data_IF_258534756991
#
_entry.id   IF_258534756991
#
_cell.length_a   1.000
_cell.length_b   1.000
_cell.length_c   1.000
_cell.angle_alpha   90.00
_cell.angle_beta   90.00
_cell.angle_gamma   90.00
#
_symmetry.space_group_name_H-M   'P 1'
#
loop_
_entity.id
_entity.type
_entity.pdbx_description
1 polymer ?
#
# COMPACT_ATOMS: atom_id res chain seq x y z
N UNK A 1 -6.58 -29.52 -4.29
CA UNK A 1 -5.98 -29.31 -5.13
C UNK A 1 -4.80 -30.61 -5.73
N UNK A 2 -5.27 -30.99 -6.91
CA UNK A 2 -3.61 -31.33 -7.76
C UNK A 2 -2.31 -30.69 -7.61
N UNK A 3 -1.73 -31.19 -7.97
CA UNK A 3 -0.05 -30.48 -9.24
C UNK A 3 -0.37 -29.97 -10.19
N UNK A 4 -1.67 -30.66 -10.88
CA UNK A 4 -2.39 -30.36 -11.96
C UNK A 4 -3.59 -29.55 -11.68
N UNK A 5 -4.32 -28.45 -12.31
CA UNK A 5 -5.67 -27.85 -12.40
C UNK A 5 -6.21 -28.22 -12.56
N UNK A 6 -7.45 -29.03 -12.53
CA UNK A 6 -8.73 -29.45 -13.56
C UNK A 6 -9.06 -28.84 -14.36
N UNK A 7 -9.70 -28.72 -15.38
CA UNK A 7 -10.71 -27.60 -16.35
C UNK A 7 -11.62 -26.29 -15.20
N UNK A 8 -12.00 -27.42 -14.50
CA UNK A 8 -13.04 -26.96 -13.23
C UNK A 8 -12.24 -25.84 -12.33
N UNK A 9 -11.30 -26.33 -12.36
CA UNK A 9 -10.15 -25.23 -11.19
C UNK A 9 -9.79 -24.17 -11.89
N UNK A 10 -9.76 -24.09 -13.14
CA UNK A 10 -9.04 -23.33 -13.84
C UNK A 10 -10.48 -22.30 -14.23
N UNK A 11 -11.59 -23.17 -14.46
CA UNK A 11 -12.46 -22.31 -14.26
C UNK A 11 -12.61 -21.41 -13.46
N UNK A 12 -13.17 -21.83 -12.26
CA UNK A 12 -13.33 -21.14 -10.82
C UNK A 12 -12.15 -19.93 -10.63
N UNK A 13 -10.82 -20.50 -10.92
CA UNK A 13 -10.26 -19.55 -10.90
C UNK A 13 -9.97 -18.35 -11.70
N UNK A 14 -10.28 -18.35 -13.15
CA UNK A 14 -10.58 -17.41 -14.01
C UNK A 14 -11.84 -16.20 -13.03
N UNK A 15 -13.11 -17.07 -13.28
CA UNK A 15 -14.13 -16.09 -12.85
C UNK A 15 -14.01 -15.31 -11.43
N UNK A 16 -13.04 -16.39 -10.49
CA UNK A 16 -13.11 -15.59 -9.34
C UNK A 16 -11.54 -13.92 -9.48
N UNK A 17 -10.97 -14.41 -10.17
CA UNK A 17 -10.35 -13.43 -10.17
C UNK A 17 -10.24 -12.68 -11.69
N UNK A 18 -11.51 -12.73 -12.40
CA UNK A 18 -12.10 -11.41 -12.99
C UNK A 18 -12.92 -10.58 -12.21
N UNK A 19 -13.39 -10.90 -11.12
CA UNK A 19 -14.49 -10.00 -10.51
C UNK A 19 -13.45 -9.87 -8.93
N UNK A 20 -12.58 -9.32 -8.39
CA UNK A 20 -12.14 -9.16 -7.62
C UNK A 20 -13.03 -8.41 -6.40
N UNK A 21 -13.28 -9.15 -5.45
CA UNK A 21 -14.26 -8.17 -4.61
C UNK A 21 -13.55 -8.00 -2.95
N UNK A 22 -13.66 -7.20 -2.04
CA UNK A 22 -13.40 -7.53 -0.81
C UNK A 22 -14.09 -7.00 -0.15
N UNK A 23 -14.59 -7.72 1.13
CA UNK A 23 -15.06 -7.12 2.58
C UNK A 23 -14.14 -6.43 3.63
N UNK A 24 -14.47 -5.45 3.67
CA UNK A 24 -13.41 -4.33 4.45
C UNK A 24 -13.51 -3.83 5.76
N UNK A 25 -12.86 -3.44 6.80
CA UNK A 25 -12.60 -2.74 7.65
C UNK A 25 -11.73 -1.90 7.91
N UNK A 26 -11.98 -0.62 7.81
CA UNK A 26 -10.43 0.44 8.13
C UNK A 26 -10.52 1.71 8.75
N UNK A 27 -9.75 1.65 9.05
CA UNK A 27 -9.30 3.37 9.77
C UNK A 27 -8.63 4.31 8.28
N UNK A 28 -8.63 5.36 8.06
CA UNK A 28 -8.44 5.91 6.78
C UNK A 28 -8.14 7.87 7.45
N UNK A 29 -6.84 7.96 6.57
CA UNK A 29 -6.97 9.79 6.77
C UNK A 29 -6.40 10.21 5.57
N UNK A 30 -6.03 11.63 5.21
CA UNK A 30 -5.16 12.13 4.22
C UNK A 30 -4.27 12.68 5.03
N UNK A 31 -2.98 13.08 4.53
CA UNK A 31 -2.19 13.89 4.75
C UNK A 31 -1.75 14.98 3.38
N UNK A 32 -1.20 16.00 4.07
CA UNK A 32 -0.48 16.87 3.32
C UNK A 32 0.96 16.83 3.48
N UNK A 33 1.94 16.58 2.41
CA UNK A 33 3.44 16.52 1.93
C UNK A 33 3.83 17.83 1.51
N UNK A 34 4.86 17.41 0.83
CA UNK A 34 5.64 18.52 0.39
C UNK A 34 5.55 18.25 -1.46
N UNK A 35 5.96 19.15 -1.75
CA UNK A 35 6.01 18.98 -3.54
C UNK A 35 6.92 18.44 -3.90
N UNK A 36 8.28 18.56 -3.05
CA UNK A 36 9.57 17.96 -3.21
C UNK A 36 9.35 16.58 -3.12
N UNK A 37 9.10 16.00 -2.17
CA UNK A 37 8.46 14.56 -1.99
C UNK A 37 8.27 14.41 -2.97
N UNK A 38 6.74 14.70 -3.64
CA UNK A 38 6.21 13.68 -4.27
C UNK A 38 6.86 13.93 -5.43
N UNK A 39 7.72 14.74 -6.02
CA UNK A 39 8.57 14.97 -7.75
C UNK A 39 9.49 13.20 -7.33
N UNK A 40 10.35 13.59 -5.84
CA UNK A 40 11.29 12.25 -5.82
C UNK A 40 10.88 11.09 -5.84
N UNK A 41 9.47 10.77 -6.01
CA UNK A 41 8.85 9.33 -5.38
C UNK A 41 7.64 9.36 -6.98
N UNK A 42 7.77 10.00 -8.12
CA UNK A 42 6.68 9.58 -9.40
C UNK A 42 7.37 8.96 -10.16
N UNK A 43 7.02 8.21 -10.36
CA UNK A 43 7.62 7.61 -11.60
C UNK A 43 7.73 7.79 -12.91
N UNK A 44 8.53 7.68 -13.76
CA UNK A 44 8.21 8.14 -15.51
C UNK A 44 7.08 8.04 -15.78
N UNK A 45 6.38 9.18 -16.89
CA UNK A 45 5.25 9.55 -17.78
C UNK A 45 4.15 9.65 -16.45
N UNK A 46 4.17 9.93 -15.36
CA UNK A 46 3.13 10.16 -14.13
C UNK A 46 3.37 11.96 -13.90
N UNK A 47 2.75 12.65 -13.47
CA UNK A 47 2.36 13.83 -13.06
C UNK A 47 1.93 13.72 -11.44
N UNK A 48 2.39 14.57 -10.87
CA UNK A 48 1.69 15.11 -9.52
C UNK A 48 -0.25 15.86 -9.43
N UNK A 49 -0.77 15.11 -8.73
CA UNK A 49 -1.89 15.10 -8.10
C UNK A 49 -1.98 16.63 -8.17
N UNK A 50 -3.49 16.99 -8.05
CA UNK A 50 -3.68 18.43 -7.72
C UNK A 50 -3.22 19.79 -6.56
N UNK A 51 -2.80 18.38 -5.58
CA UNK A 51 -2.39 18.65 -4.33
C UNK A 51 -1.16 17.58 -3.85
N UNK A 52 -0.21 18.15 -2.96
CA UNK A 52 0.73 17.21 -2.50
C UNK A 52 -0.12 16.30 -1.34
N UNK A 53 -1.04 15.49 -1.82
CA UNK A 53 -1.89 14.74 -0.86
C UNK A 53 -1.49 13.19 -1.15
N UNK A 54 -1.15 12.48 0.11
CA UNK A 54 -1.15 11.23 0.13
C UNK A 54 -2.56 11.15 1.47
N UNK A 55 -2.28 9.54 1.39
CA UNK A 55 -3.62 8.84 2.17
C UNK A 55 -2.76 7.55 3.15
N UNK A 56 -2.98 7.31 4.20
CA UNK A 56 -2.59 6.35 5.08
C UNK A 56 -3.97 5.40 5.32
N UNK A 57 -3.93 3.94 4.93
CA UNK A 57 -5.20 3.61 5.51
C UNK A 57 -4.39 1.61 6.52
N UNK A 58 -5.44 1.36 7.41
CA UNK A 58 -4.65 0.12 8.01
C UNK A 58 -6.09 -0.21 8.23
N UNK A 59 -6.40 -1.60 7.91
CA UNK A 59 -7.81 -2.43 8.16
C UNK A 59 -7.60 -3.85 7.79
N UNK A 60 -8.66 -4.22 8.09
CA UNK A 60 -8.37 -6.14 7.59
C UNK A 60 -9.88 -6.16 6.41
N UNK A 61 -9.39 -7.50 5.74
CA UNK A 61 -9.84 -7.46 4.28
C UNK A 61 -10.50 -9.01 4.50
N UNK A 62 -11.40 -9.17 3.63
CA UNK A 62 -11.62 -10.75 3.03
C UNK A 62 -12.21 -10.96 1.74
N UNK A 63 -11.42 -11.83 0.89
CA UNK A 63 -12.08 -12.01 -0.47
C UNK A 63 -11.79 -13.25 -0.55
N UNK A 64 -13.14 -13.76 -1.71
CA UNK A 64 -12.88 -15.26 -1.95
C UNK A 64 -11.52 -15.83 -2.57
N UNK A 65 -11.03 -14.39 -3.26
CA UNK A 65 -9.63 -14.39 -4.30
C UNK A 65 -8.70 -15.20 -3.45
N UNK A 66 -8.25 -14.14 -1.88
CA UNK A 66 -6.81 -14.44 -1.29
C UNK A 66 -7.50 -14.95 -0.03
N UNK A 67 -8.58 -15.04 0.44
CA UNK A 67 -8.65 -15.19 1.89
C UNK A 67 -9.08 -14.19 2.60
N UNK A 68 -8.77 -14.10 4.23
CA UNK A 68 -8.91 -12.92 4.96
C UNK A 68 -7.36 -12.71 4.92
N UNK A 69 -7.46 -11.28 4.92
CA UNK A 69 -5.85 -10.75 5.13
C UNK A 69 -6.02 -9.26 6.13
N UNK A 70 -4.85 -8.63 6.53
CA UNK A 70 -4.83 -7.47 7.04
C UNK A 70 -4.25 -6.59 6.02
N UNK A 71 -4.12 -5.40 6.06
CA UNK A 71 -3.54 -4.80 5.31
C UNK A 71 -2.85 -2.96 5.42
N UNK A 72 -2.20 -2.85 5.02
CA UNK A 72 -1.93 -0.94 5.54
C UNK A 72 -1.51 -0.68 4.28
N UNK A 73 -1.94 0.55 3.69
CA UNK A 73 -1.79 1.18 2.65
C UNK A 73 -1.23 2.68 2.90
N UNK A 74 -0.40 2.82 1.81
CA UNK A 74 0.29 4.44 1.89
C UNK A 74 0.49 4.92 0.26
N UNK A 75 -0.52 5.58 0.00
CA UNK A 75 -0.61 6.00 -1.02
C UNK A 75 -0.23 7.97 -1.79
N UNK A 76 -0.22 8.22 -2.28
CA UNK A 76 -0.16 9.93 -3.05
C UNK A 76 -1.46 10.09 -4.13
N UNK A 77 -1.41 10.99 -4.46
CA UNK A 77 -2.64 11.35 -5.36
C UNK A 77 -1.71 12.25 -6.86
N UNK A 78 -2.02 11.23 -7.77
CA UNK A 78 -0.77 11.37 -9.38
C UNK A 78 -1.97 11.90 -10.52
N UNK A 79 -1.46 12.09 -11.80
CA UNK A 79 -1.66 11.91 -12.90
C UNK A 79 -1.42 11.07 -14.02
N UNK A 80 -2.12 9.93 -14.55
CA UNK A 80 -1.85 9.61 -15.20
C UNK A 80 -2.37 10.02 -16.71
N UNK A 81 -1.27 10.34 -17.92
CA UNK A 81 -2.08 10.67 -18.93
C UNK A 81 -3.10 11.82 -19.13
N UNK A 82 -3.34 12.74 -17.91
CA UNK A 82 -4.55 13.83 -17.93
C UNK A 82 -5.45 13.30 -16.66
N UNK A 83 -5.08 11.94 -16.79
CA UNK A 83 -6.43 11.50 -15.29
C UNK A 83 -6.15 11.21 -13.84
N UNK A 84 -6.79 11.71 -13.06
CA UNK A 84 -6.31 11.27 -11.94
C UNK A 84 -6.34 10.47 -11.27
N UNK A 85 -5.67 9.82 -10.31
CA UNK A 85 -6.16 8.77 -9.48
C UNK A 85 -4.56 8.46 -8.38
N UNK A 86 -4.82 7.33 -7.75
CA UNK A 86 -3.60 7.13 -6.68
C UNK A 86 -2.64 6.31 -7.16
N UNK A 87 -1.23 6.63 -6.70
CA UNK A 87 -0.22 5.39 -6.73
C UNK A 87 0.60 4.44 -5.06
N UNK A 88 0.37 3.85 -5.08
CA UNK A 88 0.99 3.00 -3.81
C UNK A 88 2.23 3.45 -3.79
N UNK A 89 3.22 3.94 -2.15
CA UNK A 89 4.31 3.60 -1.82
C UNK A 89 4.33 2.48 -1.27
N UNK A 90 3.46 1.99 -0.75
CA UNK A 90 4.14 1.17 0.53
C UNK A 90 2.39 0.00 0.78
N UNK A 91 2.83 -1.16 0.51
CA UNK A 91 1.52 -1.69 0.93
C UNK A 91 1.94 -2.71 2.01
N UNK A 92 1.33 -3.02 3.02
CA UNK A 92 2.29 -4.06 4.46
C UNK A 92 0.82 -4.74 4.08
N UNK A 93 0.92 -6.40 4.02
CA UNK A 93 -0.18 -7.39 4.19
C UNK A 93 -0.21 -8.60 4.36
N UNK A 94 -0.59 -9.08 5.45
CA UNK A 94 -1.04 -10.35 5.81
C UNK A 94 -0.88 -11.41 5.02
N UNK A 95 -0.78 -12.71 4.94
CA UNK A 95 -0.99 -14.13 4.48
C UNK A 95 -0.14 -13.85 2.77
N UNK A 96 0.27 -14.75 2.67
CA UNK A 96 1.11 -15.38 1.34
C UNK A 96 0.16 -15.01 0.32
N UNK A 97 -1.13 -15.72 -0.23
CA UNK A 97 -1.96 -15.83 -1.40
C UNK A 97 -2.63 -14.42 -1.21
N UNK A 98 -2.53 -13.59 -0.68
CA UNK A 98 -2.92 -11.96 -0.85
C UNK A 98 -1.78 -10.80 -1.26
N UNK A 99 -0.37 -11.21 -1.37
CA UNK A 99 1.10 -10.91 -1.23
C UNK A 99 1.31 -11.27 -2.87
N UNK A 100 1.13 -12.63 -3.02
CA UNK A 100 1.48 -13.34 -4.16
C UNK A 100 0.56 -12.56 -5.36
N UNK A 101 -0.87 -12.69 -4.93
CA UNK A 101 -1.87 -12.02 -6.00
C UNK A 101 -1.23 -10.61 -6.50
N UNK A 102 -1.02 -10.02 -5.69
CA UNK A 102 -1.49 -8.97 -6.09
C UNK A 102 -0.38 -8.33 -6.81
N UNK A 103 1.01 -8.99 -6.09
CA UNK A 103 2.43 -8.95 -7.40
C UNK A 103 2.07 -9.23 -8.34
N UNK A 104 1.71 -10.76 -8.74
CA UNK A 104 1.81 -11.18 -10.02
C UNK A 104 0.78 -10.78 -10.89
N UNK A 105 -1.01 -10.13 -9.96
CA UNK A 105 -1.96 -10.02 -11.21
C UNK A 105 -1.66 -8.81 -11.19
N UNK A 106 -1.49 -7.78 -10.47
CA UNK A 106 -1.80 -6.32 -10.30
C UNK A 106 -0.25 -5.54 -10.47
N UNK A 107 0.79 -6.13 -9.88
CA UNK A 107 2.16 -5.05 -10.09
C UNK A 107 1.75 -4.44 -8.53
N UNK A 108 1.04 -4.31 -7.56
CA UNK A 108 1.31 -4.27 -6.61
C UNK A 108 2.28 -3.91 -5.73
N UNK A 109 2.47 -3.29 -4.84
CA UNK A 109 3.97 -3.43 -4.13
C UNK A 109 3.85 -3.74 -2.81
N UNK A 110 3.06 -5.30 -2.77
CA UNK A 110 3.24 -5.85 -1.31
C UNK A 110 4.20 -6.49 -0.89
N UNK A 111 4.43 -6.22 0.46
CA UNK A 111 5.77 -6.41 1.50
C UNK A 111 5.05 -7.43 2.48
N UNK A 112 5.42 -8.52 3.21
CA UNK A 112 4.44 -9.53 4.19
C UNK A 112 4.89 -8.53 5.67
N UNK A 113 4.05 -8.53 6.25
CA UNK A 113 3.74 -8.00 7.17
C UNK A 113 2.55 -8.16 8.40
N UNK A 114 2.30 -7.52 9.49
CA UNK A 114 0.94 -7.90 10.29
C UNK A 114 0.34 -6.37 10.34
N UNK A 115 -0.93 -6.55 10.07
CA UNK A 115 -2.03 -5.48 10.33
C UNK A 115 -3.10 -5.86 11.60
N UNK A 116 -3.16 -4.69 12.70
CA UNK A 116 -4.59 -5.13 13.79
C UNK A 116 -5.20 -4.07 13.80
N UNK A 117 -6.71 -4.02 13.93
CA UNK A 117 -7.28 -3.24 14.26
C UNK A 117 -8.26 -3.59 15.43
N UNK A 118 -8.28 -3.07 16.74
CA UNK A 118 -8.74 -2.97 18.02
C UNK A 118 -10.04 -1.89 18.02
N UNK A 119 -11.09 -2.19 18.76
CA UNK A 119 -12.57 -1.62 19.30
C UNK A 119 -12.22 -1.65 20.41
N UNK A 120 -12.90 -0.39 20.97
CA UNK A 120 -13.33 -0.14 22.64
C UNK A 120 -14.31 1.10 22.82
N UNK A 121 -15.66 0.77 22.64
CA UNK A 121 -16.58 1.63 22.65
C UNK A 121 -16.50 2.66 21.34
N UNK A 122 -16.62 4.43 21.13
CA UNK A 122 -16.09 4.99 19.72
C UNK A 122 -14.53 4.72 19.63
N UNK A 123 -14.18 4.24 20.51
CA UNK A 123 -12.67 4.28 20.11
C UNK A 123 -11.64 3.36 19.25
N UNK A 124 -11.01 3.48 18.57
CA UNK A 124 -10.45 2.75 17.51
C UNK A 124 -8.46 2.23 17.68
N UNK A 125 -8.26 1.10 17.42
CA UNK A 125 -6.60 1.37 17.30
C UNK A 125 -6.22 0.72 16.15
N UNK A 126 -5.50 0.87 15.39
CA UNK A 126 -5.05 0.03 14.40
C UNK A 126 -3.32 0.53 14.11
N UNK A 127 -2.88 -1.34 13.69
CA UNK A 127 -1.53 -1.53 13.26
C UNK A 127 -0.90 -1.73 12.74
N UNK A 128 0.00 -1.41 11.82
CA UNK A 128 0.69 -1.92 10.81
C UNK A 128 2.09 -2.08 11.43
N UNK A 129 2.79 -3.36 11.23
CA UNK A 129 4.21 -3.94 12.00
C UNK A 129 4.83 -4.40 11.12
N UNK A 130 5.73 -4.79 10.55
CA UNK A 130 7.17 -5.54 9.68
C UNK A 130 8.68 -5.82 10.42
N UNK A 131 8.40 -6.94 10.58
CA UNK A 131 10.15 -7.31 11.32
C UNK A 131 10.42 -6.60 12.01
N UNK A 132 9.01 -6.76 13.17
CA UNK A 132 9.36 -6.03 14.56
C UNK A 132 8.60 -4.57 14.75
N UNK A 133 8.98 -3.90 13.96
CA UNK A 133 8.92 -2.39 13.54
C UNK A 133 7.25 -2.21 13.25
N UNK A 134 6.58 -1.52 14.62
CA UNK A 134 5.20 -0.75 14.44
C UNK A 134 5.42 0.16 13.43
N UNK A 135 5.05 0.29 11.90
CA UNK A 135 5.68 0.99 11.39
C UNK A 135 4.80 2.51 11.07
N UNK A 136 3.01 1.75 11.19
CA UNK A 136 1.98 2.71 11.52
C UNK A 136 0.86 2.69 12.53
N UNK A 137 0.99 3.54 13.67
CA UNK A 137 0.38 3.51 14.95
C UNK A 137 -1.07 4.32 14.03
N UNK A 138 -2.09 4.24 14.50
CA UNK A 138 -3.03 5.17 14.64
C UNK A 138 -4.70 4.47 15.26
N UNK A 139 -4.51 5.96 16.28
CA UNK A 139 -5.82 5.72 17.45
C UNK A 139 -6.61 6.95 17.56
N UNK A 140 -7.82 6.87 17.43
CA UNK A 140 -8.57 7.95 17.30
C UNK A 140 -9.78 7.61 18.02
N UNK A 141 -10.90 8.53 18.12
CA UNK A 141 -12.29 8.31 18.65
C UNK A 141 -13.11 8.74 17.51
N UNK A 142 -14.16 8.12 17.29
CA UNK A 142 -14.83 8.50 16.49
C UNK A 142 -16.17 8.63 16.58
N UNK A 143 -17.09 9.62 16.07
CA UNK A 143 -18.64 10.06 16.22
C UNK A 143 -19.51 8.78 15.64
N UNK A 144 -20.81 9.00 15.28
CA UNK A 144 -21.83 8.15 15.18
C UNK A 144 -22.24 8.14 13.85
N UNK A 145 -21.96 6.73 13.30
CA UNK A 145 -22.21 6.29 12.01
C UNK A 145 -23.03 7.43 10.72
N UNK A 146 -22.60 7.86 10.02
CA UNK A 146 -23.12 8.19 8.67
C UNK A 146 -23.80 7.73 8.17
N UNK A 147 -24.59 8.55 6.80
CA UNK A 147 -25.68 7.78 5.68
C UNK A 147 -24.46 7.26 4.97
N UNK A 148 -24.93 5.38 4.58
CA UNK A 148 -23.76 4.84 3.66
C UNK A 148 -23.53 5.70 2.23
N UNK A 149 -22.77 5.74 1.59
CA UNK A 149 -21.85 6.19 -0.04
C UNK A 149 -21.18 5.50 -0.41
N UNK A 150 -21.81 5.78 -1.51
CA UNK A 150 -20.51 4.97 -2.96
C UNK A 150 -19.55 6.02 -3.39
N UNK A 151 -18.41 5.34 -3.21
CA UNK A 151 -17.17 6.54 -3.70
C UNK A 151 -16.57 5.12 -5.19
N UNK A 152 -16.28 6.43 -6.01
CA UNK A 152 -15.56 5.58 -6.87
C UNK A 152 -13.95 6.21 -6.81
N UNK A 153 -13.22 5.41 -7.22
CA UNK A 153 -11.68 5.82 -7.61
C UNK A 153 -11.07 5.26 -8.18
N UNK A 154 -9.60 6.02 -8.78
CA UNK A 154 -8.95 5.01 -9.67
C UNK A 154 -7.85 5.07 -8.91
N UNK A 155 -6.90 3.60 -8.99
CA UNK A 155 -5.59 3.68 -9.09
C UNK A 155 -4.55 3.01 -9.83
N UNK A 156 -3.39 3.17 -9.77
CA UNK A 156 -2.45 3.05 -11.08
C UNK A 156 -1.32 1.83 -10.25
N UNK A 157 -1.46 0.93 -10.85
CA UNK A 157 -0.78 -0.41 -10.66
C UNK A 157 0.59 -0.83 -11.22
N UNK A 158 2.01 -0.53 -11.06
CA UNK A 158 2.71 -0.86 -12.03
C UNK A 158 3.79 -2.28 -11.88
N UNK A 159 3.29 -2.83 -12.87
CA UNK A 159 3.39 -4.32 -12.87
C UNK A 159 4.91 -4.61 -13.60
N UNK A 160 5.99 -4.79 -13.37
CA UNK A 160 7.42 -5.03 -13.43
C UNK A 160 7.93 -6.45 -12.73
N UNK A 161 8.98 -6.65 -13.72
CA UNK A 161 9.34 -7.76 -12.76
C UNK A 161 11.13 -7.88 -12.68
N UNK A 162 12.06 -8.02 -12.10
CA UNK A 162 13.55 -8.13 -12.34
C UNK A 162 13.99 -9.15 -13.25
N UNK A 163 14.61 -9.30 -14.32
CA UNK A 163 15.16 -9.90 -15.36
C UNK A 163 15.86 -11.49 -13.98
N UNK A 164 15.67 -12.51 -14.70
CA UNK A 164 16.10 -13.88 -14.29
C UNK A 164 17.60 -13.86 -14.31
N UNK A 165 18.08 -12.60 -14.60
CA UNK A 165 20.12 -12.63 -15.00
C UNK A 165 20.57 -12.20 -13.83
N UNK A 166 19.62 -11.23 -12.82
CA UNK A 166 19.71 -9.66 -11.92
C UNK A 166 19.82 -8.83 -12.33
N UNK A 167 19.70 -8.40 -13.70
CA UNK A 167 20.34 -7.38 -14.72
C UNK A 167 18.85 -6.93 -15.67
N UNK A 168 18.51 -5.30 -14.79
CA UNK A 168 16.93 -4.84 -16.01
C UNK A 168 15.98 -5.24 -15.11
N UNK A 169 14.61 -5.12 -15.58
CA UNK A 169 13.75 -6.02 -16.24
C UNK A 169 13.30 -6.85 -17.06
N UNK A 170 12.83 -7.90 -16.70
CA UNK A 170 12.54 -9.04 -17.51
C UNK A 170 11.45 -8.69 -18.88
N UNK A 171 10.71 -7.94 -19.05
CA UNK A 171 10.22 -7.75 -20.23
C UNK A 171 9.52 -6.16 -19.73
N UNK A 172 9.02 -5.35 -20.95
CA UNK A 172 8.75 -3.68 -20.76
C UNK A 172 7.67 -3.53 -19.54
N UNK A 173 7.43 -2.63 -18.86
CA UNK A 173 6.83 -2.36 -17.77
C UNK A 173 5.26 -1.65 -18.39
N UNK A 174 4.46 -2.60 -16.94
CA UNK A 174 3.24 -2.31 -17.81
C UNK A 174 2.87 -1.34 -16.42
N UNK A 175 1.84 -0.30 -17.18
CA UNK A 175 0.51 0.46 -15.49
C UNK A 175 -1.00 -0.19 -16.09
N UNK A 176 -1.33 -1.27 -15.03
CA UNK A 176 -2.71 -1.41 -14.93
C UNK A 176 -3.50 0.09 -14.63
N UNK A 177 -4.86 0.53 -15.18
CA UNK A 177 -5.20 1.50 -14.19
C UNK A 177 -6.48 0.59 -13.87
N UNK A 178 -6.61 0.39 -12.54
CA UNK A 178 -8.04 -0.21 -11.64
C UNK A 178 -9.33 0.77 -11.33
N UNK A 179 -10.45 0.62 -11.80
CA UNK A 179 -11.59 1.66 -11.28
C UNK A 179 -12.03 0.48 -10.29
N UNK A 180 -11.71 1.72 -8.71
CA UNK A 180 -12.18 0.93 -7.34
C UNK A 180 -13.40 1.78 -7.07
N UNK A 181 -14.75 0.76 -6.74
CA UNK A 181 -15.50 1.15 -6.34
C UNK A 181 -16.12 0.64 -5.04
N UNK A 182 -15.98 1.84 -4.31
CA UNK A 182 -16.17 1.63 -2.74
C UNK A 182 -17.81 1.97 -1.77
N UNK A 183 -18.05 0.69 -1.39
CA UNK A 183 -19.59 0.74 -1.05
C UNK A 183 -19.49 1.16 0.86
N UNK A 184 -19.20 2.13 1.38
CA UNK A 184 -18.85 1.96 2.74
C UNK A 184 -20.50 2.15 3.40
N UNK A 185 -20.70 0.49 3.91
CA UNK A 185 -22.02 0.63 4.57
C UNK A 185 -22.14 1.10 5.81
N UNK A 186 -21.06 1.03 6.38
CA UNK A 186 -20.84 2.22 7.69
C UNK A 186 -20.25 2.62 8.17
N UNK A 187 -19.77 4.09 8.12
CA UNK A 187 -18.33 4.74 8.35
C UNK A 187 -19.11 6.05 9.33
N UNK A 188 -17.74 6.40 9.69
CA UNK A 188 -17.91 7.66 11.09
C UNK A 188 -17.10 8.50 10.82
N UNK A 189 -16.77 9.97 11.19
CA UNK A 189 -15.82 10.69 11.34
C UNK A 189 -15.06 10.55 12.60
N UNK A 190 -13.87 10.82 13.07
CA UNK A 190 -13.14 10.79 14.14
C UNK A 190 -11.89 11.58 14.38
N UNK A 191 -11.46 12.12 15.47
CA UNK A 191 -10.62 12.65 15.22
C UNK A 191 -9.26 11.95 16.14
N UNK A 192 -8.06 11.73 16.21
CA UNK A 192 -7.45 11.11 16.10
C UNK A 192 -5.55 11.86 16.47
N UNK A 193 -4.66 10.55 16.67
CA UNK A 193 -3.37 10.39 16.65
C UNK A 193 -2.58 9.63 15.12
N UNK A 194 -1.49 10.39 14.65
CA UNK A 194 -0.79 9.09 14.21
C UNK A 194 0.67 9.18 14.75
N UNK A 195 0.95 7.87 14.70
CA UNK A 195 2.61 7.76 15.06
C UNK A 195 3.30 7.13 13.55
N UNK A 196 3.55 7.79 12.79
CA UNK A 196 4.80 7.02 11.46
C UNK A 196 6.44 6.48 11.66
N UNK A 197 6.47 5.40 11.52
CA UNK A 197 7.97 5.20 11.58
C UNK A 197 8.54 4.63 10.23
N UNK A 198 9.97 4.39 10.30
CA UNK A 198 10.48 3.44 8.75
C UNK A 198 11.56 2.97 9.08
N UNK A 199 11.97 2.07 8.46
CA UNK A 199 13.09 1.33 8.18
C UNK A 199 13.83 1.63 6.70
N UNK A 200 14.79 0.35 6.64
CA UNK A 200 15.48 1.11 5.46
C UNK A 200 15.24 0.34 3.68
N UNK A 201 14.01 -0.21 4.84
CA UNK A 201 13.20 -1.72 3.34
C UNK A 201 11.78 -0.74 3.63
N UNK A 202 11.36 0.42 4.60
CA UNK A 202 10.09 0.71 4.52
C UNK A 202 9.88 2.27 5.15
N UNK A 203 10.49 2.52 4.30
CA UNK A 203 11.11 4.29 4.33
C UNK A 203 9.84 5.25 4.97
N UNK A 204 8.95 5.03 5.84
CA UNK A 204 7.53 5.69 5.21
C UNK A 204 8.13 6.96 6.39
N UNK A 205 9.40 7.27 7.12
CA UNK A 205 9.64 8.13 8.09
C UNK A 205 10.50 9.53 6.69
N UNK A 206 10.54 8.61 5.41
CA UNK A 206 11.12 10.13 4.77
C UNK A 206 9.96 10.77 4.04
N UNK A 207 9.05 10.79 4.38
CA UNK A 207 7.44 11.09 3.94
C UNK A 207 7.36 12.49 4.85
N UNK A 208 7.53 13.67 4.11
CA UNK A 208 7.35 14.86 5.42
C UNK A 208 6.07 15.42 5.59
N UNK A 209 5.52 14.59 6.08
CA UNK A 209 3.89 14.54 6.78
C UNK A 209 3.52 16.34 7.41
N UNK A 210 2.92 17.24 6.93
CA UNK A 210 2.83 18.43 7.40
C UNK A 210 2.04 18.61 8.10
N UNK A 211 0.84 18.09 8.01
CA UNK A 211 -0.95 18.01 8.52
C UNK A 211 -1.46 16.36 7.93
N UNK A 212 -2.34 16.19 9.04
CA UNK A 212 -3.56 15.02 8.65
C UNK A 212 -4.87 15.77 8.85
N UNK A 213 -5.89 15.26 7.46
CA UNK A 213 -7.15 15.35 8.00
C UNK A 213 -8.36 14.69 9.48
N UNK A 214 -8.96 14.57 9.42
CA UNK A 214 -9.92 13.82 10.36
C UNK A 214 -9.70 12.69 9.64
N UNK A 215 -10.08 11.81 10.83
CA UNK A 215 -9.92 10.21 10.46
C UNK A 215 -11.86 9.40 9.76
N UNK A 216 -11.23 8.68 8.93
CA UNK A 216 -12.36 8.00 8.30
C UNK A 216 -12.33 6.42 9.30
N UNK A 217 -13.19 6.25 9.78
CA UNK A 217 -13.60 4.55 10.16
C UNK A 217 -14.73 4.08 9.20
N UNK A 218 -14.27 2.59 8.65
CA UNK A 218 -15.02 2.57 7.60
C UNK A 218 -15.53 0.88 7.68
N UNK A 219 -16.54 0.45 7.39
CA UNK A 219 -16.91 -1.14 7.44
C UNK A 219 -17.66 -1.14 5.71
N UNK A 220 -17.83 -2.08 4.85
CA UNK A 220 -17.94 -2.29 4.10
C UNK A 220 -17.43 -3.24 2.86
N UNK A 221 -17.45 -2.84 1.26
CA UNK A 221 -17.57 -3.99 0.46
C UNK A 221 -16.24 -2.79 -0.71
N UNK A 222 -14.87 -3.26 -1.13
CA UNK A 222 -14.54 -2.74 -2.36
C UNK A 222 -14.24 -3.68 -3.35
N UNK A 223 -14.83 -3.23 -4.63
CA UNK A 223 -15.00 -4.13 -5.86
C UNK A 223 -13.37 -3.58 -6.74
N UNK A 224 -12.87 -4.01 -7.06
CA UNK A 224 -11.51 -3.34 -7.95
C UNK A 224 -11.65 -4.41 -9.30
N UNK A 225 -11.80 -3.71 -10.78
CA UNK A 225 -11.45 -3.65 -11.71
C UNK A 225 -10.92 -2.96 -12.57
N UNK A 226 -9.83 -3.71 -13.14
CA UNK A 226 -8.68 -3.64 -14.40
C UNK A 226 -9.54 -2.84 -15.62
N UNK A 227 -9.58 -1.92 -15.63
CA UNK A 227 -10.05 -1.20 -16.69
C UNK A 227 -9.26 -1.11 -17.98
N UNK A 228 -8.31 -0.81 -17.89
CA UNK A 228 -6.75 -0.82 -18.68
C UNK A 228 -5.27 -0.95 -18.84
N UNK A 229 -4.77 -1.24 -19.44
CA UNK A 229 -3.51 -1.32 -19.03
C UNK A 229 -2.57 -0.65 -20.53
N UNK A 230 -1.70 -0.31 -19.73
CA UNK A 230 -0.67 0.34 -20.97
C UNK A 230 0.78 0.22 -20.73
N UNK A 231 1.35 0.03 -22.02
CA UNK A 231 3.08 0.24 -21.92
C UNK A 231 3.60 1.14 -21.42
N UNK A 232 4.75 1.26 -20.62
CA UNK A 232 5.62 2.13 -20.36
C UNK A 232 6.49 2.76 -21.22
N UNK A 233 7.05 2.20 -22.36
CA UNK A 233 7.89 2.02 -23.02
C UNK A 233 9.93 2.23 -22.48
N UNK A 234 9.71 2.48 -21.64
CA UNK A 234 11.42 3.21 -21.02
C UNK A 234 11.47 2.10 -19.90
N UNK A 235 11.95 0.65 -20.31
CA UNK A 235 12.17 -0.36 -19.21
C UNK A 235 13.28 -0.25 -18.20
N UNK A 236 14.39 -0.05 -18.14
CA UNK A 236 15.13 0.03 -16.98
C UNK A 236 15.17 1.59 -16.10
N UNK A 237 13.98 2.38 -16.53
CA UNK A 237 13.95 4.07 -15.90
C UNK A 237 12.91 3.57 -14.97
N UNK A 238 11.95 2.57 -14.71
CA UNK A 238 10.75 1.93 -13.98
C UNK A 238 11.75 1.12 -12.88
N UNK A 239 12.89 0.84 -13.07
CA UNK A 239 13.49 -0.29 -11.88
C UNK A 239 13.90 0.03 -10.56
N UNK A 240 14.32 1.67 -10.22
CA UNK A 240 14.14 2.16 -9.33
C UNK A 240 13.12 2.11 -8.52
N UNK A 241 11.93 2.70 -9.08
CA UNK A 241 10.65 2.54 -8.59
C UNK A 241 9.66 0.98 -8.11
N UNK A 242 10.10 -0.22 -8.95
CA UNK A 242 9.90 -0.98 -8.14
C UNK A 242 10.69 -1.69 -7.35
N UNK A 243 12.70 -1.48 -7.37
CA UNK A 243 13.33 -2.09 -6.23
C UNK A 243 12.75 -1.25 -4.93
N UNK A 244 13.03 0.23 -4.50
CA UNK A 244 12.43 0.73 -3.75
C UNK A 244 11.46 0.39 -3.13
N UNK A 245 10.11 -0.01 -3.46
CA UNK A 245 9.09 -0.85 -2.94
C UNK A 245 8.40 -1.68 -2.98
N UNK A 246 8.95 -3.13 -3.86
CA UNK A 246 8.46 -4.41 -4.05
C UNK A 246 9.83 -5.24 -3.06
N UNK A 247 11.36 -4.58 -2.72
CA UNK A 247 12.11 -5.54 -2.07
C UNK A 247 12.48 -4.86 -0.77
N UNK A 248 13.12 -6.13 -0.12
CA UNK A 248 14.24 -5.83 1.03
C UNK A 248 14.97 -5.20 0.28
N UNK A 249 16.36 -4.15 1.03
CA UNK A 249 17.71 -3.44 0.65
C UNK A 249 18.41 -5.18 0.84
N UNK A 250 18.54 -5.56 0.19
CA UNK A 250 19.54 -7.16 0.02
C UNK A 250 21.09 -6.36 0.36
N UNK A 251 21.44 -5.45 0.86
CA UNK A 251 22.72 -5.39 1.24
C UNK A 251 22.67 -5.23 3.07
N UNK A 252 21.54 -5.25 2.98
CA UNK A 252 21.10 -5.62 5.00
C UNK A 252 21.23 -6.70 4.99
N UNK A 253 21.05 -8.18 4.39
CA UNK A 253 21.17 -9.46 5.15
C UNK A 253 22.39 -9.79 5.16
N UNK A 254 22.86 -10.63 5.95
CA UNK A 254 24.05 -11.09 6.59
C UNK A 254 24.16 -12.11 6.31
N UNK A 255 25.23 -12.66 5.40
CA UNK A 255 25.38 -14.21 5.30
C UNK A 255 26.93 -14.69 5.92
N UNK A 256 26.24 -16.55 6.67
CA UNK A 256 27.36 -16.61 7.65
C UNK A 256 28.78 -17.03 6.82
N UNK A 257 28.50 -17.42 5.77
CA UNK A 257 30.11 -17.75 5.20
C UNK A 257 30.84 -16.41 4.34
N UNK A 258 30.59 -15.09 4.53
CA UNK A 258 30.86 -13.87 4.50
C UNK A 258 31.74 -13.27 5.61
N UNK A 259 31.18 -13.51 6.71
CA UNK A 259 32.01 -13.39 8.10
C UNK A 259 33.29 -13.64 8.26
N UNK A 260 34.42 -13.06 7.02
CA UNK A 260 35.61 -13.36 7.25
C UNK A 260 36.10 -12.70 8.22
N UNK A 261 35.82 -10.94 8.58
CA UNK A 261 36.07 -10.07 9.43
C UNK A 261 35.11 -9.79 10.28
N UNK A 262 34.88 -9.99 11.25
CA UNK A 262 33.79 -8.89 12.59
C UNK A 262 34.02 -7.64 11.44
N UNK A 263 34.80 -7.32 10.44
CA UNK A 263 33.96 -5.72 10.05
C UNK A 263 32.47 -5.97 9.40
N UNK A 264 31.36 -6.09 9.98
CA UNK A 264 30.68 -5.36 9.30
C UNK A 264 30.80 -4.24 9.20
N UNK A 265 30.48 -3.14 7.63
CA UNK A 265 30.13 -1.89 7.64
C UNK A 265 28.61 -1.62 8.21
N UNK A 266 28.48 -1.79 9.33
CA UNK A 266 26.63 -1.51 9.76
C UNK A 266 26.58 0.29 9.64
N UNK A 267 26.29 0.33 8.31
CA UNK A 267 25.17 1.75 8.97
C UNK A 267 24.35 1.41 9.65
N UNK A 268 24.56 1.84 10.67
CA UNK A 268 23.83 2.49 11.70
C UNK A 268 22.36 3.45 10.87
N UNK A 269 21.10 3.09 10.77
CA UNK A 269 20.38 3.64 10.65
C UNK A 269 19.80 5.16 10.40
N UNK A 270 20.07 6.02 10.38
CA UNK A 270 19.89 7.41 10.77
C UNK A 270 18.74 7.58 11.65
N UNK A 271 18.53 8.26 12.48
CA UNK A 271 17.86 8.14 13.48
C UNK A 271 16.11 8.29 13.25
N UNK A 272 15.83 7.07 12.92
CA UNK A 272 14.28 6.89 12.46
C UNK A 272 13.42 7.93 13.09
N UNK A 273 13.27 9.12 11.94
CA UNK A 273 12.76 10.13 12.35
C UNK A 273 10.91 9.85 12.20
N UNK A 274 10.78 9.63 13.72
CA UNK A 274 9.21 9.36 14.50
C UNK A 274 8.34 10.62 14.12
N UNK A 275 7.65 10.31 13.36
CA UNK A 275 6.51 11.59 13.47
C UNK A 275 5.18 11.33 14.19
N UNK A 276 4.73 11.99 14.80
CA UNK A 276 3.85 11.72 15.62
C UNK A 276 2.93 13.30 14.97
N UNK A 277 1.51 13.04 14.59
CA UNK A 277 0.81 13.94 14.79
C UNK A 277 -0.66 14.15 15.24
N UNK A 278 -1.44 14.72 14.78
CA UNK A 278 -2.62 14.72 16.07
C UNK A 278 -3.49 15.52 14.90
N UNK A 279 -5.13 15.56 14.77
CA UNK A 279 -5.91 15.92 13.80
C UNK A 279 -5.81 17.27 14.47
N UNK A 280 -5.87 18.47 14.19
CA UNK A 280 -5.78 19.87 14.39
C UNK A 280 -7.18 20.28 15.18
N UNK A 281 -6.85 21.02 16.30
CA UNK A 281 -8.32 21.19 16.64
C UNK A 281 -9.47 21.87 16.70
N UNK A 282 -10.27 21.23 16.33
CA UNK A 282 -11.48 22.34 15.77
C UNK A 282 -11.68 23.98 16.50
N UNK A 283 -11.12 24.64 15.89
CA UNK A 283 -11.50 26.32 16.78
C UNK A 283 -13.01 26.18 16.93
#
# INVERSE_FOLDING_TARGET
>A
MSFVATPEEVEAFQRLSSDPRFSQELIALDFTTTPEFIKSVLPPNFEPGDSPTGHISVGTFESKLCGEFDCAMVSIDVKFKGQTGTYLLELIVSGDMPVTWGREVWGEVKKTGTCKIWRSGNYRYAVAERNGIRLIELQGEFGDDQPPRVRENTAYEIKAYPHSMGKGLQWEPKVNQLKVVEYDTRWSVGTGRITVRGTSSDPLHSIPIKSISDFAYVSGRSDYTVVADYNLGVTDAYLPYLVGRHYDDLRNFKVGIEWTYMEDEEHDPEPTLVQRLKTPAKN
#
